data_IF_768092246303
#
_entry.id   IF_768092246303
#
_cell.length_a   1.000
_cell.length_b   1.000
_cell.length_c   1.000
_cell.angle_alpha   90.00
_cell.angle_beta   90.00
_cell.angle_gamma   90.00
#
_symmetry.space_group_name_H-M   'P 1'
#
loop_
_entity.id
_entity.type
_entity.pdbx_description
1 polymer ?
#
# COMPACT_ATOMS: atom_id res chain seq x y z
N UNK A 1 16.76 -36.15 -17.60
CA UNK A 1 17.69 -35.70 -18.09
C UNK A 1 19.25 -36.27 -16.82
N UNK A 2 20.25 -36.46 -17.63
CA UNK A 2 21.75 -36.88 -16.97
C UNK A 2 22.37 -36.06 -17.37
N UNK A 3 22.92 -35.13 -16.28
CA UNK A 3 24.03 -34.29 -16.74
C UNK A 3 25.55 -35.56 -15.99
N UNK A 4 26.58 -35.68 -16.66
CA UNK A 4 28.17 -36.11 -16.13
C UNK A 4 29.00 -34.98 -15.22
N UNK A 5 29.28 -34.75 -14.77
CA UNK A 5 29.76 -33.67 -13.52
C UNK A 5 28.80 -32.48 -13.39
N UNK A 6 28.99 -31.66 -13.01
CA UNK A 6 28.21 -30.26 -12.53
C UNK A 6 28.10 -29.72 -13.87
N UNK A 7 26.41 -29.25 -14.45
CA UNK A 7 26.46 -28.81 -15.43
C UNK A 7 26.78 -26.94 -15.50
N UNK A 8 27.14 -26.80 -16.77
CA UNK A 8 27.00 -25.09 -17.29
C UNK A 8 25.59 -24.61 -17.37
N UNK A 9 25.21 -23.20 -17.14
CA UNK A 9 23.82 -22.88 -17.03
C UNK A 9 23.75 -23.36 -19.17
N UNK A 10 24.48 -23.42 -19.94
CA UNK A 10 24.57 -23.62 -21.04
C UNK A 10 23.69 -25.02 -21.87
N UNK A 11 24.46 -26.03 -20.91
CA UNK A 11 24.32 -26.96 -21.12
C UNK A 11 22.36 -27.04 -20.49
N UNK A 12 22.25 -26.64 -19.50
CA UNK A 12 20.90 -26.57 -18.71
C UNK A 12 20.29 -26.32 -19.90
N UNK A 13 20.21 -25.03 -20.21
CA UNK A 13 19.23 -24.36 -20.93
C UNK A 13 18.75 -25.55 -22.19
N UNK A 14 19.82 -25.59 -22.67
CA UNK A 14 19.95 -26.48 -24.81
C UNK A 14 19.17 -27.50 -24.54
N UNK A 15 19.34 -28.44 -22.91
CA UNK A 15 18.30 -29.65 -22.95
C UNK A 15 17.07 -28.77 -22.55
N UNK A 16 16.75 -28.31 -21.72
CA UNK A 16 14.98 -27.89 -21.77
C UNK A 16 14.54 -27.50 -22.69
N UNK A 17 15.69 -26.42 -23.63
CA UNK A 17 14.77 -25.48 -24.64
C UNK A 17 14.84 -27.62 -25.91
N UNK A 18 15.53 -27.68 -26.16
CA UNK A 18 15.56 -29.17 -26.99
C UNK A 18 14.19 -30.27 -26.28
N UNK A 19 14.38 -30.47 -25.55
CA UNK A 19 12.99 -31.46 -24.88
C UNK A 19 12.11 -30.57 -25.05
N UNK A 20 11.74 -29.51 -24.57
CA UNK A 20 10.13 -29.01 -24.88
C UNK A 20 10.26 -28.75 -26.54
N UNK A 21 10.55 -28.84 -26.99
CA UNK A 21 10.12 -28.94 -28.42
C UNK A 21 9.04 -30.16 -28.92
N UNK A 22 9.43 -31.33 -28.18
CA UNK A 22 8.64 -32.77 -28.27
C UNK A 22 7.89 -32.71 -27.30
N UNK A 23 8.05 -32.23 -25.85
CA UNK A 23 7.33 -32.00 -24.59
C UNK A 23 6.77 -31.12 -23.94
N UNK A 24 5.30 -30.99 -23.76
CA UNK A 24 5.13 -29.85 -22.45
C UNK A 24 5.34 -30.01 -21.89
N UNK A 25 6.40 -28.71 -21.63
CA UNK A 25 7.30 -28.80 -19.32
C UNK A 25 6.52 -27.23 -19.20
N UNK A 26 6.17 -26.92 -17.81
CA UNK A 26 6.96 -25.83 -17.36
C UNK A 26 8.28 -25.74 -16.48
N UNK A 27 8.63 -24.56 -16.66
CA UNK A 27 9.74 -24.26 -15.63
C UNK A 27 9.60 -23.40 -15.19
N UNK A 28 10.10 -23.32 -13.94
CA UNK A 28 9.51 -21.69 -12.86
C UNK A 28 11.23 -21.66 -12.60
N UNK A 29 11.93 -20.82 -12.57
CA UNK A 29 12.72 -19.69 -12.14
C UNK A 29 12.33 -18.86 -10.43
N UNK A 30 12.50 -19.39 -9.47
CA UNK A 30 12.17 -18.95 -8.26
C UNK A 30 13.76 -17.58 -8.18
N UNK A 31 13.15 -16.99 -7.53
CA UNK A 31 14.20 -15.21 -7.21
C UNK A 31 14.97 -15.30 -8.34
N UNK A 32 14.55 -15.06 -9.71
CA UNK A 32 15.25 -14.67 -10.98
C UNK A 32 16.07 -14.32 -10.98
N UNK A 33 15.68 -12.55 -10.31
CA UNK A 33 16.59 -11.64 -9.86
C UNK A 33 17.80 -11.47 -9.49
N UNK A 34 18.06 -13.05 -8.70
CA UNK A 34 19.50 -13.01 -8.07
C UNK A 34 20.24 -13.10 -8.55
N UNK A 35 20.26 -13.49 -10.18
CA UNK A 35 21.03 -14.09 -11.14
C UNK A 35 21.91 -12.25 -11.29
N UNK A 36 21.38 -11.14 -11.54
CA UNK A 36 22.01 -10.19 -11.26
C UNK A 36 23.34 -9.63 -10.25
N UNK A 37 23.14 -10.39 -9.83
CA UNK A 37 24.56 -10.20 -8.49
C UNK A 37 25.37 -11.68 -8.41
N UNK A 38 24.83 -12.76 -9.35
CA UNK A 38 25.17 -14.05 -9.15
C UNK A 38 26.28 -13.74 -10.36
N UNK A 39 25.66 -13.75 -11.74
CA UNK A 39 26.35 -14.25 -12.77
C UNK A 39 24.96 -12.97 -14.12
N UNK A 40 25.46 -12.27 -14.19
CA UNK A 40 24.45 -10.95 -15.27
C UNK A 40 24.16 -11.66 -16.82
N UNK A 41 25.84 -12.58 -17.35
CA UNK A 41 25.50 -13.46 -18.56
C UNK A 41 24.21 -14.54 -18.71
N UNK A 42 23.74 -14.91 -17.59
CA UNK A 42 22.50 -15.67 -17.71
C UNK A 42 21.30 -15.27 -18.41
N UNK A 43 20.88 -13.90 -18.28
CA UNK A 43 20.45 -12.46 -19.10
C UNK A 43 20.09 -12.74 -20.52
N UNK A 44 21.63 -12.80 -21.20
CA UNK A 44 22.01 -12.60 -22.39
C UNK A 44 21.58 -14.28 -22.95
N UNK A 45 21.99 -14.89 -21.94
CA UNK A 45 22.43 -16.66 -22.72
C UNK A 45 20.70 -17.16 -22.88
N UNK A 46 19.94 -16.62 -21.95
CA UNK A 46 18.32 -17.18 -22.22
C UNK A 46 17.72 -16.53 -23.12
N UNK A 47 18.13 -15.26 -23.53
CA UNK A 47 17.81 -14.68 -24.73
C UNK A 47 18.17 -15.37 -25.82
N UNK A 48 19.08 -15.66 -25.62
CA UNK A 48 19.41 -16.75 -27.35
C UNK A 48 18.96 -18.15 -27.12
N UNK A 49 18.54 -18.52 -26.11
CA UNK A 49 17.79 -20.13 -26.28
C UNK A 49 16.43 -19.64 -26.99
N UNK A 50 15.93 -18.45 -25.51
CA UNK A 50 14.90 -18.39 -26.62
C UNK A 50 14.32 -17.79 -27.92
N UNK A 51 15.01 -16.97 -28.50
CA UNK A 51 15.52 -16.35 -29.74
C UNK A 51 15.31 -17.73 -30.45
N UNK A 52 16.07 -18.67 -30.07
CA UNK A 52 16.85 -19.74 -30.85
C UNK A 52 15.27 -20.63 -30.70
N UNK A 53 14.59 -21.09 -30.17
CA UNK A 53 14.21 -21.72 -29.98
C UNK A 53 12.05 -21.82 -29.50
N UNK A 54 11.59 -20.62 -29.40
CA UNK A 54 10.52 -20.10 -29.28
C UNK A 54 9.69 -20.48 -30.11
N UNK A 55 10.37 -20.93 -31.47
CA UNK A 55 8.89 -20.82 -32.07
C UNK A 55 8.65 -22.28 -32.16
N UNK A 56 9.07 -23.47 -31.97
CA UNK A 56 8.88 -24.69 -31.78
C UNK A 56 8.66 -25.48 -30.43
N UNK A 57 9.08 -24.52 -29.01
CA UNK A 57 9.19 -25.28 -27.84
C UNK A 57 7.81 -25.19 -27.33
N UNK A 58 7.50 -25.85 -26.76
CA UNK A 58 6.66 -26.33 -26.05
C UNK A 58 6.35 -25.71 -24.13
N UNK A 59 7.53 -25.61 -23.68
CA UNK A 59 7.73 -25.13 -22.71
C UNK A 59 7.15 -23.26 -22.39
N UNK A 60 6.31 -23.52 -21.02
CA UNK A 60 5.86 -22.36 -20.20
C UNK A 60 7.03 -21.78 -19.16
N UNK A 61 7.95 -21.06 -19.76
CA UNK A 61 8.91 -20.20 -18.76
C UNK A 61 7.90 -18.88 -17.92
N UNK A 62 8.38 -19.18 -16.52
CA UNK A 62 7.89 -18.60 -15.25
C UNK A 62 9.23 -18.24 -14.63
N UNK A 63 9.36 -16.93 -14.60
CA UNK A 63 9.98 -16.26 -13.00
C UNK A 63 9.61 -15.72 -12.33
N UNK A 64 9.92 -15.23 -11.14
CA UNK A 64 9.20 -14.97 -10.26
C UNK A 64 10.60 -13.58 -9.22
N UNK A 65 10.17 -12.84 -8.70
CA UNK A 65 10.92 -12.40 -7.89
C UNK A 65 10.31 -11.00 -6.74
N UNK A 66 10.76 -11.05 -5.67
CA UNK A 66 10.64 -10.35 -4.49
C UNK A 66 11.32 -8.73 -4.98
N UNK A 67 11.79 -8.77 -5.46
CA UNK A 67 12.50 -7.21 -5.88
C UNK A 67 12.01 -6.76 -7.01
N UNK A 68 11.02 -5.94 -6.75
CA UNK A 68 10.48 -5.56 -7.63
C UNK A 68 11.11 -4.69 -9.13
N UNK A 69 11.65 -3.69 -8.40
CA UNK A 69 12.41 -3.07 -9.13
C UNK A 69 13.55 -3.67 -10.26
N UNK A 70 14.22 -4.53 -9.17
CA UNK A 70 15.23 -5.70 -10.15
C UNK A 70 14.47 -6.34 -11.23
N UNK A 71 13.14 -6.95 -11.12
CA UNK A 71 12.44 -7.28 -11.50
C UNK A 71 12.44 -6.65 -13.10
N UNK A 72 11.86 -5.36 -12.81
CA UNK A 72 11.74 -4.26 -13.88
C UNK A 72 12.97 -4.38 -14.71
N UNK A 73 14.28 -3.94 -14.12
CA UNK A 73 15.22 -3.91 -14.69
C UNK A 73 15.93 -4.75 -15.72
N UNK A 74 15.67 -6.10 -15.58
CA UNK A 74 15.37 -7.57 -16.45
C UNK A 74 14.85 -7.56 -17.64
N UNK A 75 13.65 -6.49 -17.46
CA UNK A 75 12.75 -6.83 -18.05
C UNK A 75 12.32 -5.28 -19.35
N UNK A 76 13.31 -4.37 -18.74
CA UNK A 76 13.66 -2.77 -19.59
C UNK A 76 14.08 -3.28 -21.07
N UNK A 77 13.90 -2.18 -21.55
CA UNK A 77 14.24 -1.61 -23.19
C UNK A 77 15.69 -2.14 -23.20
N UNK A 78 16.79 -1.83 -22.07
CA UNK A 78 18.03 -1.92 -23.13
C UNK A 78 18.72 -3.28 -22.68
N UNK A 79 17.43 -4.21 -22.03
CA UNK A 79 17.95 -5.35 -21.03
C UNK A 79 17.44 -6.74 -22.28
N UNK A 80 18.78 -7.86 -22.67
CA UNK A 80 18.53 -8.77 -23.21
C UNK A 80 16.78 -9.29 -23.26
N UNK A 81 16.01 -9.37 -22.22
CA UNK A 81 15.35 -10.06 -21.96
C UNK A 81 13.67 -9.26 -22.86
N UNK A 82 13.81 -7.92 -22.47
CA UNK A 82 12.49 -6.91 -23.07
C UNK A 82 11.57 -7.28 -23.72
N UNK A 83 11.31 -7.67 -24.94
CA UNK A 83 10.23 -8.15 -25.73
C UNK A 83 10.29 -9.80 -26.01
N UNK A 84 11.05 -10.31 -24.73
CA UNK A 84 10.38 -11.81 -24.31
C UNK A 84 9.54 -12.63 -23.49
N UNK A 85 9.14 -11.48 -22.83
CA UNK A 85 8.17 -11.38 -21.98
C UNK A 85 6.09 -11.66 -22.55
N UNK A 86 5.79 -12.51 -22.64
CA UNK A 86 4.44 -12.64 -22.80
C UNK A 86 3.39 -12.64 -22.09
N UNK A 87 3.65 -12.37 -20.64
CA UNK A 87 2.54 -12.07 -19.84
C UNK A 87 3.61 -11.54 -18.26
N UNK A 88 2.70 -10.58 -17.63
CA UNK A 88 3.44 -10.43 -16.35
C UNK A 88 2.19 -10.25 -15.67
N UNK A 89 2.52 -10.56 -13.99
CA UNK A 89 1.59 -10.86 -13.09
C UNK A 89 1.94 -9.88 -11.67
N UNK A 90 1.54 -9.07 -11.44
CA UNK A 90 2.16 -8.28 -10.18
C UNK A 90 1.19 -8.44 -8.89
N UNK A 91 1.89 -9.32 -8.22
CA UNK A 91 0.98 -9.91 -6.96
C UNK A 91 0.85 -8.48 -6.16
N UNK A 92 -0.05 -8.48 -5.69
CA UNK A 92 -0.10 -7.27 -5.01
C UNK A 92 -0.84 -7.61 -3.17
N UNK A 93 -0.92 -7.05 -2.13
CA UNK A 93 -1.45 -7.93 -1.62
C UNK A 93 -3.14 -7.27 -1.50
N UNK A 94 -3.56 -8.38 -0.41
CA UNK A 94 -4.80 -7.98 -0.85
C UNK A 94 -5.76 -6.81 -0.55
N UNK A 95 -6.75 -6.45 -0.94
CA UNK A 95 -7.41 -5.58 -0.72
C UNK A 95 -8.20 -5.89 0.71
N UNK A 96 -8.99 -4.41 1.70
CA UNK A 96 -9.43 -4.42 2.32
C UNK A 96 -10.82 -5.69 2.75
N UNK A 97 -11.28 -5.82 1.23
CA UNK A 97 -12.54 -6.34 0.84
C UNK A 97 -13.12 -8.25 0.65
N UNK A 98 -11.27 -8.04 0.78
CA UNK A 98 -10.86 -9.84 0.07
C UNK A 98 -10.43 -10.21 1.94
N UNK A 99 -10.82 -9.94 2.75
CA UNK A 99 -10.59 -9.76 4.26
C UNK A 99 -11.69 -10.54 4.47
N UNK A 100 -12.86 -10.22 4.13
CA UNK A 100 -14.34 -10.86 4.58
C UNK A 100 -14.20 -12.29 3.94
N UNK A 101 -13.41 -12.68 2.51
CA UNK A 101 -13.59 -13.91 2.37
C UNK A 101 -12.72 -14.77 3.20
N UNK A 102 -11.48 -14.19 3.52
CA UNK A 102 -10.22 -14.84 4.34
C UNK A 102 -10.68 -15.29 5.63
N UNK A 103 -11.25 -14.21 6.14
CA UNK A 103 -12.15 -14.20 7.82
C UNK A 103 -13.79 -14.34 7.80
N UNK A 104 -14.59 -14.91 7.11
CA UNK A 104 -15.72 -14.66 6.61
C UNK A 104 -16.47 -14.43 8.30
N UNK A 105 -16.20 -15.02 9.47
CA UNK A 105 -16.96 -14.72 10.43
C UNK A 105 -16.38 -13.60 11.51
N UNK A 106 -15.48 -12.79 10.67
CA UNK A 106 -15.63 -11.78 11.47
C UNK A 106 -16.37 -10.42 11.13
N UNK A 107 -16.76 -9.49 12.03
CA UNK A 107 -17.89 -8.55 11.75
C UNK A 107 -16.47 -7.38 10.65
N UNK A 108 -16.84 -6.48 10.19
CA UNK A 108 -16.47 -5.56 9.28
C UNK A 108 -15.58 -4.60 10.10
N UNK A 109 -15.92 -3.95 11.18
CA UNK A 109 -14.80 -3.54 12.50
C UNK A 109 -14.18 -4.14 12.72
N UNK A 110 -14.25 -5.36 12.91
CA UNK A 110 -12.87 -6.16 13.10
C UNK A 110 -12.29 -6.04 12.14
N UNK A 111 -12.70 -6.53 11.00
CA UNK A 111 -11.64 -6.15 9.78
C UNK A 111 -11.22 -5.25 9.27
N UNK A 112 -11.53 -3.92 9.77
CA UNK A 112 -10.97 -2.87 9.94
C UNK A 112 -9.83 -2.75 10.26
N UNK A 113 -9.58 -2.96 12.03
CA UNK A 113 -8.91 -3.52 13.21
C UNK A 113 -7.51 -3.86 12.32
N UNK A 114 -7.82 -5.68 11.83
CA UNK A 114 -6.99 -6.52 11.66
C UNK A 114 -5.97 -5.84 10.15
N UNK A 115 -7.13 -4.97 9.47
CA UNK A 115 -6.10 -4.42 8.01
C UNK A 115 -5.57 -3.73 8.37
N UNK A 116 -5.69 -2.37 9.17
CA UNK A 116 -5.01 -1.67 9.61
C UNK A 116 -3.81 -2.37 10.59
N UNK A 117 -3.47 -3.06 11.19
CA UNK A 117 -2.36 -3.74 12.18
C UNK A 117 -1.74 -4.57 10.88
N UNK A 118 -2.14 -5.70 9.87
CA UNK A 118 -1.56 -6.63 9.47
C UNK A 118 -1.68 -6.17 8.02
N UNK A 119 -2.39 -5.60 6.85
CA UNK A 119 -2.95 -5.05 6.05
C UNK A 119 -3.17 -6.32 5.07
N UNK A 120 -2.60 -6.25 4.04
CA UNK A 120 -3.54 -7.56 2.85
C UNK A 120 -2.39 -8.55 2.52
N UNK A 121 -1.24 -8.29 3.40
CA UNK A 121 -0.21 -9.27 2.95
C UNK A 121 -0.17 -10.66 3.74
N UNK A 122 -0.54 -11.82 2.65
CA UNK A 122 -0.96 -13.13 3.21
C UNK A 122 0.13 -13.83 4.38
N UNK A 123 0.69 -13.60 4.57
CA UNK A 123 1.25 -14.19 5.32
C UNK A 123 1.84 -13.48 6.98
N UNK A 124 1.23 -12.03 6.93
CA UNK A 124 0.97 -11.33 7.84
C UNK A 124 -0.78 -11.57 8.69
N UNK A 125 -1.45 -12.13 7.58
CA UNK A 125 -2.65 -12.28 7.72
C UNK A 125 -2.91 -13.90 8.23
N UNK A 126 -2.02 -14.59 7.78
CA UNK A 126 -1.76 -16.15 8.48
C UNK A 126 -1.73 -15.94 10.40
N UNK A 127 -0.69 -14.89 10.67
CA UNK A 127 -0.55 -15.03 11.92
C UNK A 127 -1.91 -14.58 12.90
N UNK A 128 -2.72 -14.32 12.65
CA UNK A 128 -4.15 -14.15 13.10
C UNK A 128 -5.33 -15.23 13.26
N UNK A 129 -4.72 -15.74 14.98
CA UNK A 129 -5.59 -16.54 15.27
C UNK A 129 -6.77 -16.25 16.40
N UNK A 130 -6.90 -15.03 16.50
CA UNK A 130 -8.41 -14.57 17.62
C UNK A 130 -9.23 -13.78 17.01
N UNK A 131 -10.46 -13.44 17.38
CA UNK A 131 -11.50 -12.28 17.29
C UNK A 131 -10.86 -11.50 17.92
N UNK A 132 -10.32 -11.47 18.95
CA UNK A 132 -9.98 -10.20 19.50
C UNK A 132 -8.16 -10.00 18.92
N UNK A 133 -8.55 -8.62 18.83
CA UNK A 133 -7.21 -7.93 18.50
C UNK A 133 -6.38 -7.77 19.07
N UNK A 134 -6.83 -7.92 20.30
CA UNK A 134 -5.42 -7.59 21.41
C UNK A 134 -4.38 -8.59 21.63
N UNK A 135 -5.41 -9.78 21.64
CA UNK A 135 -4.94 -11.27 21.62
C UNK A 135 -3.59 -11.43 20.80
N UNK A 136 -4.44 -11.15 19.36
CA UNK A 136 -3.66 -10.67 18.24
C UNK A 136 -2.24 -10.01 18.31
N UNK A 137 -2.52 -9.15 18.82
CA UNK A 137 -0.96 -7.87 19.04
C UNK A 137 -0.21 -8.71 20.24
N UNK A 138 -0.90 -9.23 20.97
CA UNK A 138 0.24 -9.99 22.31
C UNK A 138 0.85 -10.75 21.74
N UNK A 139 0.51 -11.57 21.05
CA UNK A 139 1.56 -12.28 19.97
C UNK A 139 2.53 -11.87 19.04
N UNK A 140 1.90 -10.59 18.39
CA UNK A 140 2.95 -10.07 17.33
C UNK A 140 3.90 -9.79 18.61
N UNK A 141 3.61 -8.82 19.99
CA UNK A 141 4.52 -8.46 20.52
C UNK A 141 5.03 -9.35 21.67
N UNK A 142 5.48 -10.94 21.25
CA UNK A 142 6.31 -11.85 22.08
C UNK A 142 7.27 -12.27 21.17
N UNK A 143 8.32 -12.27 21.56
CA UNK A 143 9.93 -12.46 21.00
C UNK A 143 10.05 -13.24 20.50
N UNK A 144 9.28 -14.68 20.51
CA UNK A 144 8.89 -15.85 19.61
C UNK A 144 8.03 -16.10 18.42
N UNK A 145 7.48 -14.74 18.40
CA UNK A 145 6.48 -14.50 17.34
C UNK A 145 6.89 -14.25 16.34
N UNK A 146 6.39 -15.03 14.89
CA UNK A 146 7.29 -14.76 13.73
C UNK A 146 7.35 -13.11 13.58
N UNK A 147 6.11 -12.40 13.66
CA UNK A 147 6.36 -11.07 13.12
C UNK A 147 7.04 -9.99 13.83
N UNK A 148 7.63 -10.87 15.11
CA UNK A 148 8.05 -9.61 15.88
C UNK A 148 9.48 -8.93 15.37
N UNK A 149 10.44 -9.49 14.35
CA UNK A 149 11.32 -9.12 13.99
C UNK A 149 10.99 -8.87 12.48
N UNK A 150 9.98 -9.17 12.16
CA UNK A 150 9.69 -9.37 10.67
C UNK A 150 10.58 -8.08 9.75
N UNK A 151 10.03 -6.97 9.95
CA UNK A 151 10.33 -5.54 9.03
C UNK A 151 11.93 -5.50 9.62
N UNK A 152 12.21 -5.81 10.46
CA UNK A 152 14.00 -5.69 10.57
C UNK A 152 14.51 -6.69 9.43
N UNK A 153 14.43 -7.85 9.66
CA UNK A 153 14.29 -9.31 9.09
C UNK A 153 14.20 -8.83 7.48
N UNK A 154 13.67 -8.46 6.52
CA UNK A 154 13.06 -8.23 5.60
C UNK A 154 14.08 -6.83 5.12
N UNK A 155 13.66 -6.02 5.45
CA UNK A 155 15.72 -5.16 5.44
C UNK A 155 16.47 -5.36 5.34
N UNK A 156 16.78 -5.77 6.48
CA UNK A 156 18.53 -6.67 6.19
C UNK A 156 19.03 -7.28 5.41
N UNK A 157 17.63 -8.41 5.09
CA UNK A 157 17.76 -9.63 3.77
C UNK A 157 18.01 -8.64 2.20
N UNK A 158 17.18 -7.61 2.31
CA UNK A 158 17.28 -6.80 1.19
C UNK A 158 18.16 -5.88 0.90
N UNK A 159 18.42 -5.75 1.83
CA UNK A 159 19.30 -4.21 1.59
C UNK A 159 20.43 -4.35 2.45
N UNK A 160 22.07 -4.29 2.04
CA UNK A 160 23.11 -4.82 2.83
C UNK A 160 23.64 -3.45 3.85
N UNK A 161 23.11 -1.87 3.10
CA UNK A 161 23.70 -1.08 4.16
C UNK A 161 22.00 -0.67 4.81
N UNK A 162 21.38 -1.00 5.79
CA UNK A 162 20.00 -1.33 6.25
C UNK A 162 20.04 0.28 6.82
N UNK A 163 21.02 0.54 7.86
CA UNK A 163 20.57 1.58 8.41
C UNK A 163 19.98 3.25 8.21
N UNK A 164 20.70 2.98 6.89
CA UNK A 164 19.86 5.16 6.59
C UNK A 164 18.42 4.15 6.23
N UNK A 165 18.80 3.21 5.42
CA UNK A 165 16.73 2.91 4.98
C UNK A 165 16.02 2.95 6.35
N UNK A 166 16.38 2.53 7.49
CA UNK A 166 15.47 1.91 8.63
C UNK A 166 15.59 3.53 9.40
N UNK A 167 16.26 3.87 9.25
CA UNK A 167 15.93 5.56 9.65
C UNK A 167 15.25 6.00 9.15
N UNK A 168 15.19 6.56 7.96
CA UNK A 168 14.11 7.20 6.93
C UNK A 168 12.69 6.24 6.96
N UNK A 169 12.23 5.19 7.33
CA UNK A 169 11.13 4.69 7.62
C UNK A 169 10.74 5.26 9.38
N UNK A 170 11.67 4.95 10.26
CA UNK A 170 11.52 5.56 11.73
C UNK A 170 10.97 7.21 11.80
N UNK A 171 11.77 8.20 10.69
CA UNK A 171 11.25 9.00 10.54
C UNK A 171 10.18 9.70 10.20
N UNK A 172 9.82 8.76 9.09
CA UNK A 172 8.43 8.96 8.31
C UNK A 172 7.80 8.35 9.16
N UNK A 173 7.63 7.16 9.91
CA UNK A 173 6.09 6.05 11.20
C UNK A 173 6.54 7.44 12.42
N UNK A 174 6.93 8.74 12.36
CA UNK A 174 6.66 9.73 13.53
C UNK A 174 6.09 10.75 12.95
N UNK A 175 5.55 11.14 11.81
CA UNK A 175 4.91 12.53 10.40
C UNK A 175 5.92 13.14 9.92
N UNK A 176 7.73 12.85 9.47
CA UNK A 176 8.21 13.33 8.70
C UNK A 176 7.98 13.08 7.43
N UNK A 177 7.19 13.52 6.52
CA UNK A 177 6.81 12.76 5.58
C UNK A 177 7.75 14.23 4.19
N UNK A 178 8.14 15.34 4.25
CA UNK A 178 8.72 15.61 3.12
C UNK A 178 10.36 15.36 2.61
N UNK A 179 10.55 15.18 1.50
CA UNK A 179 11.72 15.23 1.38
C UNK A 179 13.01 15.40 1.86
N UNK A 180 12.95 16.85 1.84
CA UNK A 180 13.93 17.65 3.04
C UNK A 180 13.71 17.50 3.98
N UNK A 181 12.56 17.42 4.94
CA UNK A 181 13.03 17.04 6.27
C UNK A 181 13.15 15.47 6.50
N UNK A 182 13.18 14.61 5.72
CA UNK A 182 13.48 13.35 5.53
C UNK A 182 15.16 13.30 5.83
N UNK A 183 15.52 13.73 4.33
CA UNK A 183 17.31 13.78 4.65
C UNK A 183 17.79 14.61 5.82
N UNK A 184 16.77 15.64 6.24
CA UNK A 184 17.30 16.27 7.31
C UNK A 184 17.16 15.44 8.70
N UNK A 185 16.25 14.93 9.18
CA UNK A 185 16.32 14.09 10.26
C UNK A 185 16.60 12.72 10.20
N UNK A 186 17.47 12.55 8.99
CA UNK A 186 18.02 10.80 8.89
C UNK A 186 19.64 11.34 8.66
N UNK A 187 19.58 12.59 9.42
CA UNK A 187 21.38 12.57 8.70
C UNK A 187 22.11 12.60 7.50
N UNK A 188 21.15 12.49 6.65
CA UNK A 188 21.35 12.45 5.04
C UNK A 188 21.56 13.91 4.48
N UNK A 189 22.40 13.82 3.34
CA UNK A 189 22.70 14.39 2.16
C UNK A 189 21.36 15.24 1.39
N UNK A 190 20.63 15.83 1.19
CA UNK A 190 19.24 16.31 0.36
C UNK A 190 19.34 15.45 -1.49
N UNK A 191 20.80 15.80 -1.58
CA UNK A 191 20.91 15.10 -2.83
C UNK A 191 20.91 13.71 -3.10
N UNK A 192 20.89 12.78 -1.69
CA UNK A 192 20.79 11.61 -2.31
C UNK A 192 19.75 11.30 -1.70
N UNK A 193 19.10 11.83 -0.84
CA UNK A 193 17.61 11.11 -0.32
C UNK A 193 16.64 10.56 -1.64
N UNK A 194 16.53 11.51 -2.56
CA UNK A 194 16.08 10.35 -3.70
C UNK A 194 15.94 9.14 -4.13
N UNK A 195 17.59 9.21 -3.92
CA UNK A 195 18.19 7.27 -4.34
C UNK A 195 17.23 6.25 -3.27
N UNK A 196 17.41 7.21 -1.54
CA UNK A 196 16.95 5.90 -0.94
C UNK A 196 15.17 5.56 -1.39
N UNK A 197 14.66 7.02 -1.33
CA UNK A 197 13.02 6.95 -1.26
C UNK A 197 12.63 6.13 -2.54
N UNK A 198 13.34 5.72 -3.62
CA UNK A 198 13.46 4.94 -4.80
C UNK A 198 13.18 3.69 -4.34
N UNK A 199 14.21 3.39 -3.66
CA UNK A 199 14.45 2.03 -3.64
C UNK A 199 13.39 1.52 -2.37
N UNK A 200 13.13 2.46 -1.74
CA UNK A 200 11.92 1.69 -0.82
C UNK A 200 10.47 1.81 -1.31
N UNK A 201 10.42 2.35 -2.44
CA UNK A 201 9.02 2.76 -3.14
C UNK A 201 9.48 1.52 -4.28
N UNK A 202 9.68 1.22 -5.18
CA UNK A 202 9.95 1.06 -6.58
C UNK A 202 11.23 -0.43 -6.29
N UNK A 203 12.19 -0.87 -5.46
CA UNK A 203 13.00 -2.05 -5.01
C UNK A 203 12.00 -3.03 -4.11
N UNK A 204 11.46 -2.45 -2.96
CA UNK A 204 10.73 -2.61 -1.95
C UNK A 204 9.71 -2.37 -2.13
N UNK A 205 8.62 -1.90 -2.05
CA UNK A 205 7.25 -1.18 -2.27
C UNK A 205 7.08 -1.07 -0.41
N UNK A 206 7.60 -0.87 0.25
CA UNK A 206 7.27 -0.45 1.60
C UNK A 206 6.62 1.26 1.52
N UNK A 207 7.35 1.90 0.94
CA UNK A 207 6.97 3.77 1.01
C UNK A 207 5.96 4.12 -0.21
N UNK A 208 5.06 4.97 -0.02
CA UNK A 208 4.17 5.42 -1.63
C UNK A 208 4.53 6.92 -1.13
N UNK A 209 4.84 7.76 -2.56
CA UNK A 209 4.85 9.00 -2.55
C UNK A 209 3.01 9.32 -2.91
N UNK A 210 2.96 10.44 -2.11
CA UNK A 210 1.66 10.77 -2.44
C UNK A 210 1.69 12.48 -2.99
N UNK A 211 1.20 13.18 -3.65
CA UNK A 211 0.88 14.17 -4.41
C UNK A 211 -0.76 14.58 -3.78
N UNK A 212 -0.94 16.21 -3.70
CA UNK A 212 -2.44 16.42 -3.89
C UNK A 212 -2.96 16.01 -5.01
N UNK A 213 -4.49 15.68 -4.61
CA UNK A 213 -5.08 15.03 -5.84
C UNK A 213 -5.27 15.89 -7.16
N UNK A 214 -5.00 17.25 -6.54
CA UNK A 214 -5.45 18.24 -8.14
C UNK A 214 -4.06 18.56 -8.47
N UNK A 215 -2.88 18.42 -8.07
CA UNK A 215 -1.70 18.16 -8.63
C UNK A 215 -0.66 16.88 -9.81
N UNK A 216 0.12 17.66 -10.34
CA UNK A 216 0.84 16.56 -11.78
C UNK A 216 1.62 15.72 -10.67
N UNK A 217 2.25 14.77 -10.85
CA UNK A 217 2.60 13.51 -10.25
C UNK A 217 4.25 14.14 -9.59
N UNK A 218 4.71 14.70 -10.77
CA UNK A 218 6.04 15.65 -10.46
C UNK A 218 5.72 16.83 -9.36
N UNK A 219 4.91 17.40 -8.83
CA UNK A 219 4.97 18.25 -7.94
C UNK A 219 5.69 18.11 -6.76
N UNK A 220 6.07 19.11 -6.28
CA UNK A 220 7.15 19.49 -4.89
C UNK A 220 6.10 19.37 -3.67
N UNK A 221 4.98 19.35 -3.54
CA UNK A 221 4.38 18.97 -2.90
C UNK A 221 3.75 17.99 -2.44
N UNK A 222 4.82 16.91 -2.99
CA UNK A 222 4.86 15.40 -2.66
C UNK A 222 5.10 15.51 -1.12
N UNK A 223 4.77 14.06 -0.32
CA UNK A 223 4.81 13.33 0.87
C UNK A 223 5.17 11.81 0.44
N UNK A 224 6.00 11.32 1.57
CA UNK A 224 6.65 10.33 1.82
C UNK A 224 5.25 9.33 2.79
N UNK A 225 4.94 8.47 2.64
CA UNK A 225 4.35 7.60 3.45
C UNK A 225 4.74 5.91 3.51
N UNK A 226 4.18 5.57 4.63
CA UNK A 226 4.99 4.00 4.78
C UNK A 226 3.53 3.37 3.89
N UNK A 227 3.61 2.67 3.10
CA UNK A 227 2.71 1.45 2.19
C UNK A 227 2.18 0.63 2.99
N UNK A 228 2.68 -0.13 3.63
CA UNK A 228 2.65 -1.29 4.23
C UNK A 228 2.10 -1.10 5.79
N UNK A 229 0.65 -1.35 5.81
CA UNK A 229 0.69 -1.27 7.82
C UNK A 229 0.69 -2.03 8.46
N UNK A 230 1.74 -3.11 8.68
CA UNK A 230 2.19 -3.97 9.40
C UNK A 230 3.71 -3.24 9.76
N UNK A 231 4.15 -2.79 8.50
CA UNK A 231 5.79 -2.08 8.90
C UNK A 231 5.19 -0.52 9.78
N UNK A 232 4.12 0.00 9.38
CA UNK A 232 3.04 1.17 10.11
C UNK A 232 3.48 0.51 11.30
N UNK A 233 2.46 -0.10 11.62
CA UNK A 233 2.39 -0.66 12.98
C UNK A 233 3.43 -0.70 14.17
N UNK A 234 4.68 -1.80 13.32
CA UNK A 234 5.79 -2.51 13.63
C UNK A 234 6.85 -1.02 14.29
N UNK A 235 6.82 -0.06 13.14
CA UNK A 235 7.95 0.84 13.58
C UNK A 235 6.78 2.05 14.89
N UNK A 236 5.77 1.55 14.82
CA UNK A 236 4.90 2.87 15.79
C UNK A 236 4.63 2.47 17.63
N UNK A 237 5.08 0.87 17.82
CA UNK A 237 4.82 0.15 18.73
C UNK A 237 5.41 -1.19 18.67
N UNK A 238 6.42 -1.87 18.31
CA UNK A 238 7.22 -2.41 18.27
C UNK A 238 8.92 -2.18 18.58
N UNK A 239 8.94 -1.29 17.52
CA UNK A 239 10.82 -0.83 17.56
C UNK A 239 10.95 0.27 18.36
N UNK A 240 9.95 1.47 18.52
CA UNK A 240 10.47 2.38 20.36
C UNK A 240 10.33 2.08 21.20
N UNK A 241 9.81 0.32 21.70
CA UNK A 241 9.16 -0.08 23.05
C UNK A 241 10.38 -1.38 23.23
N UNK A 242 11.59 -1.83 21.42
CA UNK A 242 12.08 -3.03 21.92
C UNK A 242 12.45 -3.37 23.37
N UNK A 243 13.52 -2.20 23.95
CA UNK A 243 14.54 -2.38 24.99
C UNK A 243 12.77 -3.03 26.70
N UNK A 244 12.03 -2.41 26.58
CA UNK A 244 10.94 -2.82 27.28
C UNK A 244 10.04 -4.46 27.06
N UNK A 245 10.13 -4.68 25.90
CA UNK A 245 9.70 -6.00 25.47
C UNK A 245 10.75 -6.80 25.81
N UNK A 246 12.07 -6.69 25.67
CA UNK A 246 13.18 -7.34 25.72
C UNK A 246 13.41 -7.61 27.28
N UNK A 247 12.82 -6.99 28.40
CA UNK A 247 12.90 -7.12 30.09
C UNK A 247 11.64 -7.20 30.76
N UNK A 248 10.88 -7.90 29.24
CA UNK A 248 9.28 -8.20 29.57
C UNK A 248 8.45 -7.48 30.34
N UNK A 249 8.45 -6.11 29.92
CA UNK A 249 7.70 -5.02 30.19
C UNK A 249 6.10 -5.24 29.05
N UNK A 250 5.83 -6.09 28.37
CA UNK A 250 4.85 -6.03 27.56
C UNK A 250 3.43 -5.51 27.58
N UNK A 251 3.00 -5.76 28.86
CA UNK A 251 2.06 -5.18 29.57
C UNK A 251 2.08 -3.63 29.22
N UNK A 252 2.76 -3.03 29.90
CA UNK A 252 2.76 -1.35 29.85
C UNK A 252 2.98 -0.94 28.12
N UNK A 253 3.65 -1.71 27.26
CA UNK A 253 3.21 -1.86 25.86
C UNK A 253 1.74 -2.22 24.89
N UNK A 254 1.19 -2.93 25.88
CA UNK A 254 -0.15 -3.23 25.71
C UNK A 254 -1.24 -1.92 26.15
N UNK A 255 -0.48 -1.32 27.09
CA UNK A 255 -1.69 -0.89 27.73
C UNK A 255 -1.64 0.66 26.46
N UNK A 256 -0.02 0.86 26.08
CA UNK A 256 -0.12 1.85 25.70
C UNK A 256 -0.98 1.85 23.95
N UNK A 257 -0.62 0.61 23.24
CA UNK A 257 -1.53 0.30 21.94
C UNK A 257 -3.14 0.52 22.22
N UNK A 258 -3.65 -0.08 23.55
CA UNK A 258 -4.75 -0.55 23.48
C UNK A 258 -5.54 1.15 23.78
N UNK A 259 -4.72 1.79 24.41
CA UNK A 259 -4.85 3.46 24.66
C UNK A 259 -5.14 4.42 22.88
N UNK A 260 -4.45 4.11 22.67
CA UNK A 260 -3.91 4.59 21.03
C UNK A 260 -4.67 3.52 19.69
N UNK A 261 -5.33 2.61 19.96
CA UNK A 261 -5.34 1.83 18.80
C UNK A 261 -6.50 2.55 17.82
N UNK A 262 -7.61 2.88 18.20
CA UNK A 262 -8.58 3.80 17.83
C UNK A 262 -7.86 5.10 16.83
N UNK A 263 -7.22 5.75 17.32
CA UNK A 263 -6.39 6.61 16.60
C UNK A 263 -5.41 6.25 15.41
N UNK A 264 -4.52 5.25 15.64
CA UNK A 264 -3.66 4.51 15.00
C UNK A 264 -4.84 3.71 13.55
N UNK A 265 -5.82 3.24 13.69
CA UNK A 265 -6.91 2.84 13.10
C UNK A 265 -7.13 3.95 11.72
N UNK A 266 -7.65 4.94 11.96
CA UNK A 266 -7.72 5.83 11.49
C UNK A 266 -7.54 6.23 10.58
N UNK A 267 -5.99 6.08 10.37
CA UNK A 267 -5.46 6.33 8.77
C UNK A 267 -5.07 5.63 7.85
N UNK A 268 -5.82 4.21 8.23
CA UNK A 268 -6.02 2.65 7.53
C UNK A 268 -7.36 3.19 6.94
N UNK A 269 -7.94 3.50 7.99
CA UNK A 269 -9.57 3.38 7.65
C UNK A 269 -10.09 4.48 6.35
N UNK A 270 -8.83 5.48 6.25
CA UNK A 270 -9.36 6.26 5.20
C UNK A 270 -8.51 5.71 3.87
N UNK A 271 -7.92 4.89 3.73
CA UNK A 271 -7.09 4.08 2.81
C UNK A 271 -8.36 3.19 2.25
N UNK A 272 -9.00 2.47 3.41
CA UNK A 272 -9.87 1.63 3.42
C UNK A 272 -11.20 1.92 2.74
N UNK A 273 -11.82 3.96 2.99
CA UNK A 273 -12.54 4.12 2.76
C UNK A 273 -12.52 4.64 0.80
N UNK A 274 -11.32 5.08 0.90
CA UNK A 274 -10.52 5.41 -0.75
C UNK A 274 -11.26 4.06 -1.44
N UNK A 275 -10.25 2.49 -1.12
CA UNK A 275 -11.05 1.31 -1.49
C UNK A 275 -12.39 1.42 -1.70
N UNK A 276 -13.28 1.64 -1.08
CA UNK A 276 -14.85 1.84 -0.85
C UNK A 276 -15.50 2.31 -2.10
N UNK A 277 -14.36 3.76 -2.20
CA UNK A 277 -15.59 4.35 -2.99
C UNK A 277 -14.93 4.13 -4.50
N UNK A 278 -13.82 3.47 -4.93
CA UNK A 278 -13.27 2.58 -5.89
C UNK A 278 -14.38 1.69 -6.30
N UNK A 279 -14.93 0.53 -5.06
CA UNK A 279 -15.53 -0.45 -5.69
C UNK A 279 -16.99 0.24 -6.05
N UNK A 280 -17.36 1.09 -5.51
CA UNK A 280 -18.58 2.20 -5.95
C UNK A 280 -18.50 2.99 -7.07
N UNK A 281 -17.36 3.26 -7.51
CA UNK A 281 -17.23 4.07 -8.96
C UNK A 281 -17.51 2.89 -9.91
N UNK A 282 -16.60 1.83 -9.74
CA UNK A 282 -16.81 0.58 -10.85
C UNK A 282 -18.30 -0.10 -10.94
N UNK A 283 -18.85 0.06 -9.90
CA UNK A 283 -20.25 -0.22 -9.91
C UNK A 283 -21.36 1.09 -10.78
N UNK A 284 -20.91 2.06 -10.70
CA UNK A 284 -21.42 3.13 -11.23
C UNK A 284 -22.92 3.15 -10.03
N UNK A 285 -22.42 3.46 -8.58
CA UNK A 285 -23.41 3.76 -7.43
C UNK A 285 -23.40 5.25 -6.97
N UNK A 286 -22.02 5.98 -7.85
CA UNK A 286 -21.41 7.25 -7.48
C UNK A 286 -22.67 8.19 -8.49
N UNK A 287 -22.32 9.49 -8.23
CA UNK A 287 -23.34 10.55 -8.71
C UNK A 287 -22.32 10.53 -10.38
N UNK A 288 -21.16 10.26 -10.42
CA UNK A 288 -20.19 10.03 -11.28
C UNK A 288 -19.38 9.50 -11.40
N UNK A 289 -18.48 9.27 -12.86
CA UNK A 289 -17.15 8.22 -12.48
C UNK A 289 -16.20 9.03 -12.75
N UNK A 290 -15.37 8.60 -11.72
CA UNK A 290 -14.32 9.68 -11.36
C UNK A 290 -13.23 8.79 -12.34
N UNK A 291 -12.16 9.57 -12.92
CA UNK A 291 -10.90 8.80 -13.34
C UNK A 291 -9.17 9.17 -12.13
N UNK A 292 -9.59 9.71 -11.34
CA UNK A 292 -8.48 9.70 -10.37
C UNK A 292 -9.09 10.14 -9.14
N UNK A 293 -8.52 9.60 -7.92
CA UNK A 293 -8.58 10.01 -6.75
C UNK A 293 -7.14 10.08 -5.38
N UNK A 294 -7.38 10.81 -4.60
CA UNK A 294 -6.61 10.91 -3.67
C UNK A 294 -6.59 11.94 -2.54
N UNK A 295 -5.57 12.05 -1.55
CA UNK A 295 -5.92 13.25 -0.43
C UNK A 295 -5.71 14.45 -1.39
N UNK A 296 -6.10 15.33 -0.32
CA UNK A 296 -5.79 16.51 -0.31
C UNK A 296 -5.28 17.31 0.23
N UNK A 297 -4.06 18.33 -0.17
CA UNK A 297 -3.82 19.04 1.14
C UNK A 297 -3.06 20.41 0.45
N UNK A 298 -3.33 21.55 1.34
CA UNK A 298 -2.77 23.08 1.24
C UNK A 298 -2.72 23.43 1.52
N UNK A 299 -2.53 24.78 1.75
CA UNK A 299 -2.13 26.32 2.18
C UNK A 299 -3.13 27.11 1.49
N UNK A 300 -3.85 27.65 2.37
CA UNK A 300 -4.94 29.19 2.35
C UNK A 300 -4.21 30.39 2.80
N UNK A 301 -4.63 31.31 1.85
CA UNK A 301 -4.54 32.42 2.47
C UNK A 301 -5.32 32.77 4.11
N UNK A 302 -3.99 33.19 5.07
CA UNK A 302 -4.50 33.48 6.63
C UNK A 302 -2.93 33.44 7.68
N UNK A 303 -3.74 32.99 8.90
CA UNK A 303 -2.83 33.38 10.01
C UNK A 303 -1.29 32.18 9.42
N UNK A 304 -0.24 32.32 9.82
CA UNK A 304 0.72 31.75 9.43
C UNK A 304 0.78 30.85 10.64
N UNK A 305 0.80 29.24 10.24
CA UNK A 305 0.43 27.90 10.79
C UNK A 305 -0.66 27.99 11.59
N UNK A 306 -1.88 28.39 11.20
CA UNK A 306 -3.26 28.19 10.65
C UNK A 306 -3.89 27.78 9.96
N UNK A 307 -3.27 27.71 8.49
CA UNK A 307 -3.40 28.19 6.95
C UNK A 307 -3.16 26.94 5.79
N UNK A 308 -3.59 25.63 6.90
CA UNK A 308 -3.13 24.72 6.11
C UNK A 308 -4.86 23.92 6.00
N UNK A 309 -5.13 23.08 5.03
CA UNK A 309 -6.72 22.41 4.70
C UNK A 309 -6.04 21.06 4.47
N UNK A 310 -6.40 19.76 4.85
CA UNK A 310 -6.26 18.91 4.61
C UNK A 310 -7.90 17.80 4.25
N UNK A 311 -7.79 17.09 3.52
CA UNK A 311 -9.07 16.26 3.09
C UNK A 311 -8.83 15.01 2.77
N UNK A 312 -9.36 14.29 3.55
CA UNK A 312 -9.04 12.78 3.71
C UNK A 312 -9.46 12.29 1.94
N UNK A 313 -10.12 12.09 1.10
CA UNK A 313 -10.30 12.19 0.26
C UNK A 313 -10.93 12.72 -1.01
N UNK A 314 -10.42 13.22 -2.11
CA UNK A 314 -10.87 13.56 -3.59
C UNK A 314 -11.17 13.28 -4.65
N UNK A 315 -11.85 12.57 -5.60
CA UNK A 315 -12.27 12.12 -6.19
C UNK A 315 -12.37 12.99 -7.60
N UNK A 316 -11.65 13.32 -8.53
CA UNK A 316 -11.77 13.90 -9.80
C UNK A 316 -12.64 13.06 -11.56
N UNK A 317 -13.19 14.11 -11.66
CA UNK A 317 -13.38 13.24 -13.55
C UNK A 317 -12.88 14.75 -14.39
N UNK A 318 -11.67 14.35 -14.94
CA UNK A 318 -11.30 15.96 -15.77
C UNK A 318 -12.09 16.29 -17.05
N UNK A 319 -13.02 15.08 -16.94
CA UNK A 319 -13.64 15.94 -18.34
C UNK A 319 -14.81 16.34 -18.48
N UNK A 320 -15.22 15.81 -17.53
CA UNK A 320 -16.74 16.52 -17.11
C UNK A 320 -17.12 17.22 -15.89
N UNK A 321 -15.64 17.60 -15.42
CA UNK A 321 -15.57 18.62 -14.19
C UNK A 321 -16.10 18.28 -12.58
N UNK A 322 -16.75 17.15 -12.48
CA UNK A 322 -16.92 16.52 -11.53
C UNK A 322 -16.17 16.31 -10.69
N UNK A 323 -16.31 16.92 -9.20
CA UNK A 323 -15.02 16.55 -8.30
C UNK A 323 -16.11 16.12 -6.72
N UNK A 324 -15.40 14.72 -6.49
CA UNK A 324 -16.13 14.55 -5.43
C UNK A 324 -15.01 14.66 -3.48
N UNK A 325 -15.33 15.75 -2.67
CA UNK A 325 -14.16 15.35 -1.41
C UNK A 325 -15.35 14.80 -0.58
N UNK A 326 -14.28 13.96 0.38
CA UNK A 326 -14.69 13.05 1.21
C UNK A 326 -13.79 12.80 2.36
N UNK A 327 -14.74 12.91 3.86
CA UNK A 327 -13.96 12.77 5.04
C UNK A 327 -14.34 11.75 5.56
N UNK A 328 -13.43 10.79 6.50
CA UNK A 328 -13.75 9.29 7.10
C UNK A 328 -13.71 9.72 8.81
N UNK A 329 -14.24 9.20 9.55
CA UNK A 329 -14.73 9.25 11.10
C UNK A 329 -14.81 8.38 11.24
N UNK A 330 -13.46 7.50 12.21
CA UNK A 330 -13.29 6.50 12.75
C UNK A 330 -13.38 6.40 14.11
N UNK A 331 -14.34 7.11 14.55
CA UNK A 331 -14.63 7.25 15.97
C UNK A 331 -15.94 6.34 16.66
N UNK A 332 -15.82 6.34 17.98
CA UNK A 332 -16.66 5.67 18.11
C UNK A 332 -18.38 5.94 19.02
N UNK A 333 -18.04 7.24 18.66
CA UNK A 333 -19.13 8.09 18.37
C UNK A 333 -19.81 8.40 17.00
N UNK A 334 -21.29 8.90 16.67
CA UNK A 334 -21.83 9.10 16.00
C UNK A 334 -21.24 10.75 15.25
N UNK A 335 -20.84 10.72 14.14
CA UNK A 335 -20.34 11.89 13.23
C UNK A 335 -21.70 12.56 13.41
N UNK A 336 -21.60 14.29 13.70
CA UNK A 336 -22.20 15.35 13.72
C UNK A 336 -21.90 16.55 12.60
N UNK A 337 -22.87 16.85 12.06
CA UNK A 337 -22.70 18.15 10.87
C UNK A 337 -22.00 18.59 11.18
N UNK A 338 -21.24 19.35 12.26
CA UNK A 338 -19.95 19.85 12.01
C UNK A 338 -19.12 19.78 11.36
N UNK A 339 -18.92 17.95 10.87
CA UNK A 339 -18.14 17.50 10.08
C UNK A 339 -18.36 17.93 8.83
N UNK A 340 -19.28 17.79 7.96
CA UNK A 340 -19.90 18.01 6.73
C UNK A 340 -19.43 19.42 6.72
N UNK A 341 -20.66 20.54 7.46
CA UNK A 341 -19.78 22.16 7.24
C UNK A 341 -18.47 22.20 7.11
N UNK A 342 -18.03 21.78 7.96
CA UNK A 342 -16.33 21.82 7.60
C UNK A 342 -15.47 21.43 6.88
N UNK A 343 -15.94 20.20 6.06
CA UNK A 343 -15.86 19.82 4.39
C UNK A 343 -16.40 20.79 3.44
N UNK A 344 -17.53 21.16 3.30
CA UNK A 344 -17.78 22.62 2.70
C UNK A 344 -16.60 23.48 2.74
N UNK A 345 -16.63 23.92 3.78
CA UNK A 345 -15.42 25.24 3.85
C UNK A 345 -14.12 24.36 3.30
N UNK A 346 -13.74 23.35 3.64
CA UNK A 346 -12.39 22.90 2.90
C UNK A 346 -12.53 22.76 1.74
N UNK A 347 -13.84 22.44 1.03
CA UNK A 347 -13.71 22.82 -0.22
C UNK A 347 -13.44 23.91 -1.42
N UNK A 348 -13.70 24.73 -0.57
CA UNK A 348 -13.58 26.43 -1.24
C UNK A 348 -11.96 26.26 -1.16
N UNK A 349 -11.18 25.82 -0.56
CA UNK A 349 -9.80 26.37 -0.36
C UNK A 349 -8.97 25.07 -1.86
N UNK A 350 -9.60 24.24 -2.61
CA UNK A 350 -8.88 23.71 -3.38
C UNK A 350 -9.44 24.21 -4.78
N UNK A 351 -7.67 24.25 -5.29
CA UNK A 351 -8.15 25.10 -6.69
C UNK A 351 -8.28 24.62 -7.55
N UNK A 352 -9.23 23.68 -8.36
CA UNK A 352 -9.09 22.75 -9.28
C UNK A 352 -10.71 23.51 -10.36
N UNK A 353 -10.36 23.67 -10.95
CA UNK A 353 -11.78 23.94 -12.10
C UNK A 353 -12.97 24.87 -11.08
N UNK A 354 -12.09 25.78 -10.20
CA UNK A 354 -13.20 26.59 -9.94
C UNK A 354 -13.93 27.55 -10.25
N UNK A 355 -15.49 27.52 -10.09
CA UNK A 355 -16.52 28.39 -10.57
C UNK A 355 -16.90 27.44 -11.89
N UNK A 356 -16.57 26.09 -12.51
CA UNK A 356 -17.25 25.56 -13.59
C UNK A 356 -16.96 24.26 -13.19
N UNK A 357 -16.39 23.46 -11.78
CA UNK A 357 -16.36 22.72 -11.51
C UNK A 357 -17.98 22.26 -10.89
N UNK A 358 -18.58 21.08 -10.71
CA UNK A 358 -19.89 20.56 -9.87
C UNK A 358 -19.26 19.44 -8.66
N UNK A 359 -19.42 20.17 -7.71
CA UNK A 359 -19.28 19.21 -6.57
C UNK A 359 -20.43 18.33 -5.88
N UNK A 360 -19.89 17.33 -5.35
CA UNK A 360 -20.23 16.09 -4.63
C UNK A 360 -19.40 16.40 -3.36
N UNK A 361 -20.30 15.66 -2.40
CA UNK A 361 -19.91 15.75 -0.67
C UNK A 361 -20.34 14.37 -0.31
N UNK A 362 -19.31 13.87 0.36
CA UNK A 362 -19.46 12.41 0.93
C UNK A 362 -19.09 12.71 2.34
N UNK A 363 -19.54 11.81 3.06
CA UNK A 363 -18.62 11.32 4.74
C UNK A 363 -18.99 10.02 5.27
N UNK A 364 -17.76 9.34 5.21
CA UNK A 364 -18.12 7.83 5.98
C UNK A 364 -17.55 7.80 7.36
N UNK A 365 -18.45 6.98 8.05
CA UNK A 365 -18.71 6.80 9.65
C UNK A 365 -18.41 5.86 10.28
N UNK A 366 -17.89 5.80 10.96
CA UNK A 366 -17.74 4.46 11.77
C UNK A 366 -18.76 3.42 12.60
N UNK A 367 -19.49 4.79 13.36
CA UNK A 367 -20.78 4.87 14.02
C UNK A 367 -21.70 5.64 13.76
N UNK A 368 -21.62 5.55 12.28
CA UNK A 368 -22.96 6.48 11.80
C UNK A 368 -23.28 7.84 12.24
N UNK A 369 -24.47 8.55 11.75
CA UNK A 369 -24.82 9.86 12.12
C UNK A 369 -25.62 10.35 13.12
N UNK A 370 -25.49 11.54 13.27
CA UNK A 370 -26.95 12.10 14.35
C UNK A 370 -27.83 12.68 13.36
N UNK A 371 -28.67 12.77 13.92
CA UNK A 371 -30.15 13.47 13.22
C UNK A 371 -29.81 14.74 12.87
N UNK A 372 -28.96 15.44 13.21
CA UNK A 372 -28.73 16.84 13.17
C UNK A 372 -27.74 16.54 11.78
N UNK A 373 -26.83 15.82 11.67
CA UNK A 373 -25.80 15.51 10.36
C UNK A 373 -27.29 15.00 9.15
N UNK A 374 -27.57 13.99 9.35
CA UNK A 374 -28.97 13.89 8.28
C UNK A 374 -29.34 14.63 7.65
N UNK A 375 -30.09 14.92 8.40
CA UNK A 375 -30.72 16.79 7.85
C UNK A 375 -30.22 17.32 6.95
N UNK A 376 -29.16 18.26 7.72
CA UNK A 376 -27.93 18.77 6.75
C UNK A 376 -27.74 17.71 5.28
N UNK A 377 -27.14 16.62 5.79
CA UNK A 377 -26.89 15.96 4.35
C UNK A 377 -28.05 15.74 3.23
N UNK A 378 -29.45 15.77 3.77
CA UNK A 378 -30.77 15.90 3.38
C UNK A 378 -30.42 17.04 2.28
N UNK A 379 -30.66 18.03 2.83
CA UNK A 379 -30.92 19.99 2.19
C UNK A 379 -29.32 19.80 1.56
N UNK A 380 -28.29 19.87 1.53
CA UNK A 380 -26.85 19.40 0.43
C UNK A 380 -26.33 18.89 0.00
N UNK A 381 -27.65 17.72 -0.08
CA UNK A 381 -27.29 16.08 -1.15
C UNK A 381 -26.18 15.79 -0.58
N UNK A 382 -24.99 15.33 0.58
CA UNK A 382 -24.53 14.55 0.88
C UNK A 382 -24.81 13.12 0.78
N UNK A 383 -23.67 12.45 0.72
CA UNK A 383 -23.27 11.20 0.79
C UNK A 383 -23.20 10.76 1.97
N UNK A 384 -23.96 9.89 2.79
CA UNK A 384 -23.68 9.43 4.13
C UNK A 384 -23.51 7.75 3.91
N UNK A 385 -22.25 7.46 4.10
CA UNK A 385 -22.02 5.69 4.20
C UNK A 385 -21.73 5.41 5.43
N UNK A 386 -21.76 4.19 6.04
CA UNK A 386 -20.79 3.89 7.54
C UNK A 386 -20.90 2.22 7.06
N UNK A 387 -20.44 1.58 8.38
CA UNK A 387 -20.13 -0.16 7.93
C UNK A 387 -20.73 -0.92 7.58
N UNK A 388 -22.19 -0.86 7.78
CA UNK A 388 -23.08 -1.20 6.71
C UNK A 388 -23.17 -1.48 5.34
N UNK A 389 -22.55 -0.29 4.94
CA UNK A 389 -22.59 0.01 3.38
C UNK A 389 -21.35 -0.70 3.09
N UNK A 390 -20.17 -0.91 4.05
CA UNK A 390 -19.35 -2.01 3.36
C UNK A 390 -19.78 -3.26 2.88
N UNK A 391 -20.25 -3.73 3.97
CA UNK A 391 -20.93 -5.20 3.56
C UNK A 391 -21.62 -5.21 2.25
N UNK A 392 -22.15 -4.63 2.23
CA UNK A 392 -22.94 -4.50 0.86
C UNK A 392 -22.36 -4.48 -0.87
N UNK A 393 -21.37 -4.16 -0.29
CA UNK A 393 -20.10 -3.95 -1.52
C UNK A 393 -19.39 -5.79 -2.09
N UNK A 394 -19.61 -6.84 -0.84
CA UNK A 394 -18.91 -7.84 -1.19
C UNK A 394 -20.12 -8.71 -1.56
N UNK A 395 -21.58 -8.52 -1.33
CA UNK A 395 -22.65 -9.26 -1.73
C UNK A 395 -22.76 -9.09 -3.41
N UNK A 396 -22.17 -8.47 -4.27
CA UNK A 396 -22.14 -8.03 -4.85
C UNK A 396 -21.67 -8.78 -6.51
N UNK A 397 -20.17 -9.35 -5.90
CA UNK A 397 -19.25 -10.38 -6.52
C UNK A 397 -19.57 -12.09 -6.73
N UNK A 398 -20.89 -12.21 -6.51
CA UNK A 398 -20.97 -13.56 -5.86
C UNK A 398 -22.31 -14.24 -6.93
#
# INVERSE_FOLDING_TARGET
MSFIGTPSWNEIFEKLFVHSQNSQMIVIFDEFQRFFNINKGIYSLLQEFIDRYAKDSKMFLIVSGSSIGMMHKIFDHASPLYERRTGQLYFQPFNFFALKEWFPSFSTNRLVEIYAIYGGTPKYLEDVESRDVMTNIQRILSRTGILYNEPEILIKTEISDSYSYFNILKNISKGVSRSSEIAASSGLKTTSIDYYLNVLINDMDILKKEVPVTEPEKSKKSIYLIKDNFFRFWFRYIYPNYSELEIGNTSRVMEKITAELNTFTGRSFEDIAQQFLIELNRSNKLPFVFGKIGRQWGRFRGEKGKNTYEIDIVALNENTKDILFCECKWENKKTDAGVLEDLQKKSGFVNWYTGERKEYFAVISKAGFTRRAEKFAGHERFLLFDLEDFENIVDTDC
#
